data_IF_793244234593
#
_entry.id   IF_793244234593
#
_cell.length_a   1.000
_cell.length_b   1.000
_cell.length_c   1.000
_cell.angle_alpha   90.00
_cell.angle_beta   90.00
_cell.angle_gamma   90.00
#
_symmetry.space_group_name_H-M   'P 1'
#
loop_
_entity.id
_entity.type
_entity.pdbx_description
1 polymer ?
#
# COMPACT_ATOMS: atom_id res chain seq x y z
N UNK A 1 -13.85 -23.40 5.77
CA UNK A 1 -13.67 -22.47 7.07
C UNK A 1 -12.57 -21.35 6.18
N UNK A 2 -13.04 -19.80 5.87
CA UNK A 2 -11.72 -19.82 5.87
C UNK A 2 -10.49 -19.36 6.89
N UNK A 3 -9.15 -19.44 6.85
CA UNK A 3 -8.37 -19.28 7.95
C UNK A 3 -7.65 -18.13 7.84
N UNK A 4 -6.75 -17.09 6.77
CA UNK A 4 -6.64 -15.95 6.89
C UNK A 4 -6.74 -15.36 5.91
N UNK A 5 -6.33 -14.03 5.12
CA UNK A 5 -5.85 -13.02 3.85
C UNK A 5 -5.01 -13.83 3.55
N UNK A 6 -4.86 -13.74 2.01
CA UNK A 6 -3.65 -14.51 1.40
C UNK A 6 -2.71 -13.20 0.80
N UNK A 7 -3.65 -12.46 -0.08
CA UNK A 7 -2.98 -11.11 -0.36
C UNK A 7 -4.26 -10.50 -0.58
N UNK A 8 -3.52 -9.28 -0.76
CA UNK A 8 -4.54 -8.16 -1.18
C UNK A 8 -4.25 -7.35 -2.56
N UNK A 9 -5.31 -7.03 -3.62
CA UNK A 9 -4.79 -6.54 -4.77
C UNK A 9 -5.30 -4.80 -4.74
N UNK A 10 -4.24 -4.05 -5.08
CA UNK A 10 -4.70 -2.30 -5.56
C UNK A 10 -4.61 -2.70 -6.98
N UNK A 11 -4.82 -1.12 -7.65
CA UNK A 11 -4.59 -1.61 -9.02
C UNK A 11 -4.11 0.16 -9.62
N UNK A 12 -3.46 0.08 -10.03
CA UNK A 12 -2.96 1.76 -10.69
C UNK A 12 -2.96 1.29 -12.31
N UNK A 13 -2.91 2.89 -12.87
CA UNK A 13 -3.10 2.83 -14.05
C UNK A 13 -2.08 2.43 -15.13
N UNK A 14 -2.70 1.62 -16.19
CA UNK A 14 -1.81 0.48 -16.81
C UNK A 14 -0.53 1.42 -17.52
N UNK A 15 0.68 0.65 -17.89
CA UNK A 15 1.70 1.35 -17.96
C UNK A 15 2.72 1.81 -17.17
N UNK A 16 1.94 1.83 -15.63
CA UNK A 16 2.73 2.90 -14.80
C UNK A 16 3.34 2.15 -13.62
N UNK A 17 3.75 0.92 -13.57
CA UNK A 17 4.26 0.28 -13.28
C UNK A 17 6.10 0.41 -12.56
N UNK A 18 6.36 1.42 -13.47
CA UNK A 18 7.74 1.77 -12.49
C UNK A 18 7.29 3.35 -12.12
N UNK A 19 6.97 3.76 -12.02
CA UNK A 19 6.53 4.64 -10.85
C UNK A 19 6.01 3.94 -9.75
N UNK A 20 5.01 3.37 -9.75
CA UNK A 20 4.41 2.13 -8.67
C UNK A 20 5.64 1.50 -7.81
N UNK A 21 7.47 0.79 -8.52
CA UNK A 21 8.11 0.65 -8.04
C UNK A 21 8.86 1.48 -7.28
N UNK A 22 8.92 2.48 -7.89
CA UNK A 22 9.53 4.01 -7.64
C UNK A 22 9.14 4.12 -5.64
N UNK A 23 7.64 4.07 -5.58
CA UNK A 23 6.98 4.25 -4.35
C UNK A 23 7.00 2.97 -3.30
N UNK A 24 6.36 1.80 -3.72
CA UNK A 24 6.54 0.83 -3.15
C UNK A 24 7.78 0.13 -2.68
N UNK A 25 8.33 -0.18 -3.97
CA UNK A 25 9.98 -0.88 -3.36
C UNK A 25 11.36 0.80 -3.07
N UNK A 26 11.03 1.76 -3.53
CA UNK A 26 12.00 2.45 -3.41
C UNK A 26 11.79 3.24 -2.26
N UNK A 27 10.41 4.06 -1.90
CA UNK A 27 10.41 4.67 -0.65
C UNK A 27 9.83 3.64 0.76
N UNK A 28 9.08 2.82 0.18
CA UNK A 28 8.17 1.88 1.44
C UNK A 28 9.20 0.91 1.37
N UNK A 29 9.85 0.27 0.42
CA UNK A 29 11.06 -0.41 0.87
C UNK A 29 10.30 -1.96 0.48
N UNK A 30 9.48 -2.24 0.28
CA UNK A 30 8.93 -3.15 0.52
C UNK A 30 9.12 -4.39 -0.84
N UNK A 31 9.80 -5.90 -0.60
CA UNK A 31 9.80 -6.59 -1.94
C UNK A 31 9.45 -7.21 -2.58
N UNK A 32 9.88 -6.90 -3.85
CA UNK A 32 9.07 -7.54 -5.04
C UNK A 32 9.60 -9.31 -5.19
N UNK A 33 8.24 -9.78 -5.53
CA UNK A 33 8.42 -10.93 -5.94
C UNK A 33 8.07 -11.33 -7.06
N UNK A 34 8.41 -12.33 -7.85
CA UNK A 34 8.14 -13.05 -9.10
C UNK A 34 6.25 -13.13 -9.12
N UNK A 35 6.07 -13.31 -10.31
CA UNK A 35 4.76 -13.84 -10.33
C UNK A 35 4.72 -14.83 -11.24
N UNK A 36 3.73 -16.00 -11.01
CA UNK A 36 4.14 -17.02 -12.14
C UNK A 36 3.99 -16.62 -13.88
N UNK A 37 4.42 -17.45 -14.54
CA UNK A 37 4.55 -17.30 -16.06
C UNK A 37 3.00 -17.42 -16.38
N UNK A 38 2.14 -17.89 -16.24
CA UNK A 38 0.83 -17.49 -16.54
C UNK A 38 0.10 -16.38 -16.31
N UNK A 39 1.09 -15.65 -15.69
CA UNK A 39 0.13 -14.37 -15.32
C UNK A 39 0.92 -13.13 -15.88
N UNK A 40 2.05 -13.23 -16.58
CA UNK A 40 3.08 -12.43 -16.55
C UNK A 40 2.86 -11.16 -17.94
N UNK A 41 1.97 -11.91 -18.68
CA UNK A 41 1.39 -11.06 -19.94
C UNK A 41 0.15 -9.77 -19.39
N UNK A 42 -0.38 -9.75 -18.07
CA UNK A 42 -1.20 -9.15 -17.33
C UNK A 42 -1.07 -7.56 -16.99
N UNK A 43 0.35 -7.31 -17.15
CA UNK A 43 1.04 -6.39 -16.45
C UNK A 43 0.70 -6.09 -14.88
N UNK A 44 1.27 -5.17 -14.03
CA UNK A 44 1.26 -5.17 -12.32
C UNK A 44 2.72 -6.51 -12.15
N UNK A 45 2.64 -6.24 -10.59
CA UNK A 45 3.56 -6.49 -10.12
C UNK A 45 3.52 -7.70 -8.52
N UNK A 46 3.91 -7.86 -8.06
CA UNK A 46 3.86 -8.61 -7.25
C UNK A 46 4.92 -8.45 -5.77
N UNK A 47 4.38 -7.84 -4.75
CA UNK A 47 5.15 -7.62 -3.35
C UNK A 47 4.64 -8.35 -2.10
N UNK A 48 5.69 -8.96 -1.41
CA UNK A 48 5.93 -9.29 0.04
C UNK A 48 5.67 -8.48 0.90
N UNK A 49 4.95 -9.03 1.52
CA UNK A 49 4.98 -8.18 3.30
C UNK A 49 4.28 -9.42 4.43
N UNK A 50 5.54 -9.14 4.89
CA UNK A 50 5.37 -10.30 5.95
C UNK A 50 5.17 -11.70 6.14
N UNK A 51 3.98 -12.61 6.07
CA UNK A 51 4.07 -13.60 5.83
C UNK A 51 2.47 -13.43 4.35
N UNK A 52 2.10 -12.04 4.12
CA UNK A 52 1.10 -11.95 3.41
C UNK A 52 1.56 -11.41 1.70
N UNK A 53 0.92 -11.35 0.56
CA UNK A 53 1.46 -10.30 -0.05
C UNK A 53 0.61 -9.40 -0.57
N UNK A 54 0.65 -8.72 -1.58
CA UNK A 54 0.83 -7.39 -1.93
C UNK A 54 0.82 -7.23 -3.70
N UNK A 55 -0.32 -7.60 -4.06
CA UNK A 55 -0.50 -7.63 -5.71
C UNK A 55 -0.86 -6.21 -6.31
N UNK A 56 -0.14 -5.87 -7.09
CA UNK A 56 -0.23 -4.48 -8.00
C UNK A 56 -0.61 -4.95 -9.24
N UNK A 57 -1.91 -4.79 -9.22
CA UNK A 57 -2.73 -4.90 -11.21
C UNK A 57 -2.98 -3.87 -11.71
N UNK A 58 -2.67 -3.92 -12.75
CA UNK A 58 -3.66 -2.38 -13.71
C UNK A 58 -5.04 -2.43 -13.95
N UNK A 59 -5.31 -1.48 -14.01
CA UNK A 59 -6.66 -1.05 -14.97
C UNK A 59 -6.87 0.08 -15.39
N UNK A 60 -7.90 0.71 -16.18
CA UNK A 60 -7.91 1.87 -16.61
C UNK A 60 -9.55 2.33 -16.09
N UNK A 61 -9.79 3.77 -16.14
CA UNK A 61 -11.09 3.97 -16.16
C UNK A 61 -11.52 4.24 -14.58
N UNK A 62 -9.90 4.25 -13.60
CA UNK A 62 -10.86 4.43 -12.16
C UNK A 62 -10.68 5.27 -11.46
N UNK A 63 -11.88 5.86 -11.10
CA UNK A 63 -10.71 7.11 -10.02
C UNK A 63 -10.86 6.57 -8.62
N UNK A 64 -9.54 6.40 -8.36
CA UNK A 64 -9.10 6.22 -6.70
C UNK A 64 -9.88 6.98 -5.68
N UNK A 65 -9.60 8.13 -5.81
CA UNK A 65 -10.17 9.31 -5.09
C UNK A 65 -11.69 8.84 -4.50
N UNK A 66 -12.51 8.57 -5.21
CA UNK A 66 -14.26 8.49 -4.98
C UNK A 66 -14.55 7.08 -3.93
N UNK A 67 -13.49 6.43 -3.38
CA UNK A 67 -13.47 4.99 -2.80
C UNK A 67 -13.57 5.18 -1.37
N UNK A 68 -14.09 5.03 -0.35
CA UNK A 68 -13.28 4.38 0.82
C UNK A 68 -12.11 3.34 0.85
N UNK A 69 -12.36 2.48 0.23
CA UNK A 69 -11.45 1.09 -0.23
C UNK A 69 -9.76 1.23 0.56
N UNK A 70 -9.67 0.57 1.18
CA UNK A 70 -8.22 0.60 1.17
C UNK A 70 -7.53 -0.17 2.35
N UNK A 71 -6.06 -0.36 2.13
CA UNK A 71 -5.80 -0.89 3.02
C UNK A 71 -4.47 -0.36 4.24
N UNK A 72 -4.66 -0.99 5.48
CA UNK A 72 -4.28 -0.54 6.05
C UNK A 72 -2.97 -1.70 6.70
N UNK A 73 -1.51 -0.89 6.80
CA UNK A 73 -0.20 -1.46 7.11
C UNK A 73 0.48 -1.26 8.23
N UNK A 74 0.16 -2.17 9.10
CA UNK A 74 0.66 -2.21 10.50
C UNK A 74 2.73 -1.99 9.94
N UNK A 75 3.24 -1.19 11.23
CA UNK A 75 4.19 -0.32 10.95
C UNK A 75 4.92 -0.58 12.39
N UNK A 76 6.40 -0.31 12.12
CA UNK A 76 6.82 -0.72 13.66
C UNK A 76 7.32 0.98 14.47
N UNK A 77 7.31 1.46 13.46
CA UNK A 77 7.65 3.32 13.76
C UNK A 77 6.78 4.52 13.04
N UNK A 78 5.79 4.59 13.31
CA UNK A 78 4.84 5.42 13.26
C UNK A 78 5.30 6.96 12.97
N UNK A 79 6.37 7.89 13.74
CA UNK A 79 6.95 8.47 13.50
C UNK A 79 7.74 8.86 12.39
N UNK A 80 8.63 7.82 12.09
CA UNK A 80 9.84 7.54 11.06
C UNK A 80 9.17 7.43 9.96
N UNK A 81 7.93 6.85 9.65
CA UNK A 81 7.04 6.47 8.75
C UNK A 81 6.67 7.78 8.08
N UNK A 82 6.20 8.75 8.82
CA UNK A 82 5.19 10.07 8.95
C UNK A 82 6.53 10.77 8.00
N UNK A 83 8.02 10.72 8.36
CA UNK A 83 9.10 11.95 8.19
C UNK A 83 9.27 11.55 6.48
N UNK A 84 9.75 10.50 6.55
CA UNK A 84 9.91 9.50 5.27
C UNK A 84 8.86 9.84 4.15
N UNK A 85 7.93 9.69 4.14
CA UNK A 85 6.98 10.18 3.27
C UNK A 85 6.63 12.17 3.19
N UNK A 86 7.14 12.62 4.05
CA UNK A 86 7.30 14.05 4.12
C UNK A 86 7.79 14.27 3.43
N UNK A 87 9.25 13.70 3.22
CA UNK A 87 10.52 14.16 2.56
C UNK A 87 10.37 13.94 1.28
N UNK A 88 9.51 12.92 1.48
CA UNK A 88 9.01 12.67 -0.72
C UNK A 88 8.19 13.25 -1.00
N UNK A 89 7.30 14.16 -0.56
CA UNK A 89 6.53 14.95 -0.76
C UNK A 89 4.99 14.64 -0.39
N UNK A 90 5.13 13.53 0.29
CA UNK A 90 3.55 12.88 0.09
C UNK A 90 2.92 13.35 1.25
N UNK A 91 1.56 13.98 1.35
CA UNK A 91 0.85 14.89 2.19
C UNK A 91 0.37 14.31 3.56
N UNK A 92 0.20 14.11 4.29
CA UNK A 92 -0.32 13.19 5.71
C UNK A 92 -1.42 13.61 5.77
N UNK A 93 -2.88 12.70 5.81
CA UNK A 93 -4.31 12.91 6.16
C UNK A 93 -4.23 12.50 7.71
N UNK A 94 -5.21 13.43 8.72
CA UNK A 94 -5.27 12.88 10.03
C UNK A 94 -6.62 11.87 9.84
N UNK A 95 -6.18 11.00 10.60
CA UNK A 95 -7.71 9.96 11.03
C UNK A 95 -8.74 10.26 11.98
N UNK A 96 -9.75 9.87 11.89
CA UNK A 96 -10.25 9.47 13.18
C UNK A 96 -9.82 8.61 14.29
N UNK A 97 -9.32 9.17 15.75
CA UNK A 97 -8.70 8.41 16.70
C UNK A 97 -9.25 7.02 16.44
N UNK A 98 -8.79 6.05 17.26
CA UNK A 98 -8.92 4.57 17.04
C UNK A 98 -8.94 4.53 18.71
N UNK A 99 -9.19 4.16 19.67
CA UNK A 99 -8.76 3.85 21.07
C UNK A 99 -7.70 2.26 21.16
N UNK A 100 -5.98 2.61 21.63
CA UNK A 100 -5.72 1.79 21.42
C UNK A 100 -4.61 1.42 20.24
N UNK A 101 -4.63 2.28 19.29
CA UNK A 101 -3.74 2.38 18.26
C UNK A 101 -3.63 3.82 18.43
N UNK A 102 -2.51 4.03 17.16
CA UNK A 102 -1.76 5.40 16.71
C UNK A 102 -1.70 5.12 14.74
N UNK A 103 -2.31 6.05 14.27
CA UNK A 103 -2.53 5.76 12.57
C UNK A 103 -2.99 7.07 12.35
N UNK A 104 -2.42 7.07 10.49
CA UNK A 104 -2.29 8.25 9.74
C UNK A 104 -2.95 7.65 8.31
N UNK A 105 -3.13 8.22 7.29
CA UNK A 105 -3.93 7.96 6.02
C UNK A 105 -2.93 8.74 4.88
N UNK A 106 -2.75 8.29 3.69
CA UNK A 106 -1.86 9.40 2.79
C UNK A 106 -2.44 8.81 1.51
N UNK A 107 -2.37 9.26 0.21
CA UNK A 107 -2.75 8.82 -0.96
C UNK A 107 -1.21 8.21 -1.81
N UNK A 108 -0.94 7.28 -2.14
CA UNK A 108 -0.31 6.34 -2.92
C UNK A 108 -0.31 7.81 -4.30
N UNK A 109 0.85 7.67 -5.02
CA UNK A 109 0.67 8.52 -6.36
C UNK A 109 -0.19 7.98 -7.47
N UNK A 110 -1.13 6.98 -7.10
CA UNK A 110 -2.14 7.07 -8.06
C UNK A 110 -3.29 7.55 -7.48
N UNK A 111 -3.57 7.44 -6.56
CA UNK A 111 -4.87 8.16 -5.26
C UNK A 111 -5.25 7.08 -4.60
N UNK A 112 -4.60 5.70 -4.76
CA UNK A 112 -4.94 4.97 -3.31
C UNK A 112 -5.09 5.28 -2.28
N UNK A 113 -6.05 5.55 -1.50
CA UNK A 113 -5.79 5.44 0.16
C UNK A 113 -5.08 4.41 1.00
N UNK A 114 -4.31 4.91 1.31
CA UNK A 114 -3.14 3.88 2.24
C UNK A 114 -3.75 4.34 3.57
N UNK A 115 -3.44 3.44 5.00
CA UNK A 115 -3.39 3.74 6.55
C UNK A 115 -2.27 2.80 6.67
N UNK A 116 -1.61 3.60 7.68
CA UNK A 116 -0.19 3.18 8.46
C UNK A 116 -0.87 3.29 10.05
N UNK A 117 -0.69 2.30 10.48
CA UNK A 117 -1.22 2.04 11.57
C UNK A 117 -0.75 1.02 13.16
N UNK A 118 -0.02 1.71 13.99
CA UNK A 118 0.66 1.05 15.06
C UNK A 118 -0.09 0.92 16.33
N UNK A 119 -0.71 -0.59 16.97
CA UNK A 119 -0.83 -0.86 18.28
C UNK A 119 -0.09 0.18 19.11
N UNK A 120 -1.02 0.62 20.37
CA UNK A 120 0.08 1.51 21.32
C UNK A 120 -0.28 0.24 22.49
N UNK A 121 1.33 0.00 22.85
CA UNK A 121 1.87 -1.11 23.73
C UNK A 121 0.73 -0.88 25.05
N UNK A 122 0.17 -2.04 25.90
CA UNK A 122 0.07 -1.65 27.52
C UNK A 122 1.28 -2.01 28.22
#
# INVERSE_FOLDING_TARGET
>A
MIIRVHHAQITIPSGQEEEARRFYCGILKLKEINKPASLLGRGGFWLEIGDQQLHIGTETGVDRLLTKAHLAYEVENLQAMEMLLKEHGVEILESVPIPGYERFEFRDPFGNRVEFIKPVGS
#
